data_IF_481011147168
#
_entry.id   IF_481011147168
#
_cell.length_a   1.000
_cell.length_b   1.000
_cell.length_c   1.000
_cell.angle_alpha   90.00
_cell.angle_beta   90.00
_cell.angle_gamma   90.00
#
_symmetry.space_group_name_H-M   'P 1'
#
loop_
_entity.id
_entity.type
_entity.pdbx_description
1 polymer ?
#
# COMPACT_ATOMS: atom_id res chain seq x y z
N UNK A 1 25.65 15.66 -15.79
CA UNK A 1 24.54 15.45 -16.21
C UNK A 1 24.39 14.37 -16.88
N UNK A 2 23.85 13.12 -16.43
CA UNK A 2 23.40 12.07 -17.17
C UNK A 2 21.68 11.98 -17.09
N UNK A 3 21.03 11.49 -18.06
CA UNK A 3 19.87 11.43 -18.11
C UNK A 3 19.61 9.81 -17.61
N UNK A 4 19.17 9.77 -15.86
CA UNK A 4 18.65 8.71 -15.79
C UNK A 4 17.51 8.35 -16.07
N UNK A 5 17.79 6.92 -16.93
CA UNK A 5 16.50 6.27 -17.41
C UNK A 5 15.37 5.74 -16.33
N UNK A 6 14.84 6.66 -16.17
CA UNK A 6 13.07 6.70 -15.62
C UNK A 6 12.53 5.48 -16.04
N UNK A 7 12.64 4.25 -15.28
CA UNK A 7 12.02 2.90 -15.89
C UNK A 7 10.45 3.40 -15.17
N UNK A 8 9.80 3.78 -16.10
CA UNK A 8 8.30 4.09 -16.63
C UNK A 8 7.71 2.82 -16.53
N UNK A 9 7.09 2.13 -15.96
CA UNK A 9 6.12 0.85 -15.65
C UNK A 9 5.00 1.08 -15.43
N UNK A 10 4.02 1.04 -16.51
CA UNK A 10 2.25 1.25 -16.64
C UNK A 10 1.86 2.24 -17.04
N UNK A 11 0.63 2.49 -17.69
CA UNK A 11 -0.02 3.29 -18.85
C UNK A 11 0.04 4.76 -18.16
N UNK A 12 0.29 4.82 -17.04
CA UNK A 12 0.69 6.16 -16.73
C UNK A 12 1.95 6.94 -16.60
N UNK A 13 2.96 6.33 -16.75
CA UNK A 13 4.30 6.10 -16.75
C UNK A 13 5.41 6.98 -15.52
N UNK A 14 4.35 6.91 -14.21
CA UNK A 14 4.53 7.67 -13.57
C UNK A 14 4.08 6.91 -12.27
N UNK A 15 4.54 6.62 -10.97
CA UNK A 15 3.59 6.02 -9.54
C UNK A 15 3.00 7.13 -9.17
N UNK A 16 3.81 8.46 -9.04
CA UNK A 16 3.05 9.80 -8.42
C UNK A 16 1.95 10.35 -9.36
N UNK A 17 1.25 10.66 -8.58
CA UNK A 17 -0.40 11.78 -8.40
C UNK A 17 -0.58 13.11 -8.03
N UNK A 18 -0.37 13.86 -8.79
CA UNK A 18 0.01 15.29 -8.48
C UNK A 18 1.02 15.98 -8.41
N UNK A 19 1.45 16.18 -7.02
CA UNK A 19 3.26 16.88 -6.89
C UNK A 19 4.04 15.62 -6.98
N UNK A 20 5.00 15.32 -8.21
CA UNK A 20 6.24 14.80 -8.13
C UNK A 20 7.34 14.92 -6.99
N UNK A 21 7.42 14.42 -6.09
CA UNK A 21 8.10 14.41 -4.79
C UNK A 21 9.69 14.43 -5.58
N UNK A 22 10.10 15.27 -5.15
CA UNK A 22 11.88 15.34 -4.88
C UNK A 22 12.53 14.04 -4.21
N UNK A 23 13.81 14.37 -4.82
CA UNK A 23 14.42 13.09 -3.59
C UNK A 23 13.97 12.72 -1.85
N UNK A 24 14.23 14.48 -1.71
CA UNK A 24 14.17 14.49 0.13
C UNK A 24 13.07 14.69 0.38
N UNK A 25 12.28 15.10 -0.41
CA UNK A 25 10.34 14.31 -0.01
C UNK A 25 9.94 13.10 -0.43
N UNK A 26 10.94 12.16 -1.04
CA UNK A 26 10.91 10.63 -0.58
C UNK A 26 11.44 10.05 0.54
N UNK A 27 10.47 8.93 1.34
CA UNK A 27 10.80 7.52 2.38
C UNK A 27 12.60 7.31 1.78
N UNK A 28 13.44 7.40 2.35
CA UNK A 28 14.98 6.96 2.69
C UNK A 28 14.22 5.16 1.51
N UNK A 29 14.24 4.50 2.36
CA UNK A 29 13.70 3.05 2.40
C UNK A 29 12.44 2.42 0.67
N UNK A 30 11.44 3.00 1.09
CA UNK A 30 10.47 2.26 -0.08
C UNK A 30 10.80 3.30 -1.08
N UNK A 31 11.28 5.06 -1.16
CA UNK A 31 11.06 5.62 -2.10
C UNK A 31 9.54 6.52 -2.27
N UNK A 32 8.45 5.93 -1.53
CA UNK A 32 7.46 6.64 -1.30
C UNK A 32 7.29 8.31 -1.31
N UNK A 33 6.72 8.46 -1.76
CA UNK A 33 6.15 10.01 -1.79
C UNK A 33 5.80 10.59 -0.42
N UNK A 34 6.35 11.95 0.34
CA UNK A 34 5.57 12.09 1.53
C UNK A 34 4.66 13.48 1.25
N UNK A 35 5.00 14.01 0.35
CA UNK A 35 4.01 15.31 -0.33
C UNK A 35 3.36 14.91 -0.98
N UNK A 36 2.76 13.86 -2.26
CA UNK A 36 1.86 13.82 -2.81
C UNK A 36 1.65 12.54 -3.09
N UNK A 37 0.61 12.12 -4.04
CA UNK A 37 -0.27 10.63 -3.98
C UNK A 37 0.84 10.01 -4.32
N UNK A 38 0.77 8.36 -4.13
CA UNK A 38 1.72 7.42 -4.50
C UNK A 38 1.23 6.42 -4.30
N UNK A 39 0.61 5.49 -5.76
CA UNK A 39 -0.10 4.41 -6.09
C UNK A 39 0.66 2.85 -5.55
N UNK A 40 2.02 2.92 -5.00
CA UNK A 40 3.11 2.15 -5.03
C UNK A 40 2.25 1.60 -3.62
N UNK A 41 2.10 2.48 -2.71
CA UNK A 41 1.54 2.28 -1.32
C UNK A 41 0.20 1.43 -1.17
N UNK A 42 -0.54 1.50 -1.93
CA UNK A 42 -2.01 0.98 -2.09
C UNK A 42 -1.65 -0.49 -2.31
N UNK A 43 -1.11 -0.38 -3.90
CA UNK A 43 -0.55 -1.37 -4.65
C UNK A 43 0.12 -2.57 -3.37
N UNK A 44 0.99 -1.61 -3.26
CA UNK A 44 1.71 -3.20 -1.33
C UNK A 44 1.04 -3.81 -0.59
N UNK A 45 0.31 -2.86 -0.13
CA UNK A 45 -1.09 -2.98 1.09
C UNK A 45 -1.37 -4.71 -0.02
N UNK A 46 -2.23 -3.97 -1.02
CA UNK A 46 -2.87 -5.49 -1.53
C UNK A 46 -2.47 -6.28 -1.93
N UNK A 47 -1.18 -5.89 -2.29
CA UNK A 47 -0.22 -7.46 -2.86
C UNK A 47 0.24 -8.20 -1.61
N UNK A 48 0.78 -7.67 -0.54
CA UNK A 48 0.59 -7.91 0.69
C UNK A 48 -0.63 -8.83 1.41
N UNK A 49 -1.87 -8.40 1.23
CA UNK A 49 -2.63 -8.93 1.45
C UNK A 49 -3.37 -10.40 1.14
N UNK A 50 -2.67 -10.38 -0.19
CA UNK A 50 -2.59 -11.74 -0.84
C UNK A 50 -1.97 -12.80 -0.46
N UNK A 51 -1.03 -12.43 0.42
CA UNK A 51 0.19 -13.52 1.29
C UNK A 51 -0.31 -13.44 2.78
N UNK A 52 -0.74 -12.47 3.73
CA UNK A 52 -0.58 -12.50 4.96
C UNK A 52 -1.97 -12.60 5.41
N UNK A 53 -3.46 -12.80 4.86
CA UNK A 53 -4.32 -13.67 4.77
C UNK A 53 -4.66 -15.10 4.71
N UNK A 54 -3.85 -15.73 3.83
CA UNK A 54 -4.04 -16.98 3.59
C UNK A 54 -2.96 -17.33 4.79
N UNK A 55 -1.74 -17.04 5.35
CA UNK A 55 -1.39 -17.29 6.48
C UNK A 55 -1.74 -17.46 7.46
N UNK A 56 -2.90 -16.49 7.70
CA UNK A 56 -3.88 -16.13 9.14
C UNK A 56 -4.65 -17.25 9.03
N UNK A 57 -4.97 -17.38 8.02
CA UNK A 57 -6.52 -18.48 7.89
C UNK A 57 -5.75 -19.57 7.97
N UNK A 58 -4.38 -19.82 7.59
CA UNK A 58 -3.93 -21.12 8.02
C UNK A 58 -3.58 -21.44 9.72
N UNK A 59 -3.23 -20.42 10.34
CA UNK A 59 -2.86 -20.08 11.56
C UNK A 59 -3.94 -20.54 12.58
N UNK A 60 -5.32 -19.69 11.88
CA UNK A 60 -6.81 -19.67 12.79
C UNK A 60 -7.26 -20.93 12.87
N UNK A 61 -6.99 -21.52 11.26
CA UNK A 61 -7.63 -22.98 11.45
C UNK A 61 -6.89 -24.20 12.25
N UNK A 62 -5.62 -23.67 12.79
CA UNK A 62 -5.78 -24.54 14.03
C UNK A 62 -5.91 -23.95 15.47
N UNK A 63 -6.21 -23.40 15.36
CA UNK A 63 -6.03 -22.86 16.90
C UNK A 63 -7.71 -22.46 17.16
N UNK A 64 -8.92 -22.60 15.95
CA UNK A 64 -10.13 -21.87 16.64
C UNK A 64 -10.66 -22.90 16.17
N UNK A 65 -12.44 -23.30 16.11
CA UNK A 65 -13.60 -23.57 15.75
C UNK A 65 -13.25 -22.76 14.25
N UNK A 66 -14.10 -23.80 13.34
CA UNK A 66 -14.19 -23.03 12.21
C UNK A 66 -14.72 -21.61 11.71
N UNK A 67 -15.87 -22.11 12.29
CA UNK A 67 -17.06 -20.90 12.16
C UNK A 67 -16.45 -19.73 12.86
N UNK A 68 -15.60 -19.77 14.25
CA UNK A 68 -15.24 -18.75 14.35
C UNK A 68 -13.92 -17.60 13.24
N UNK A 69 -13.43 -18.63 13.40
CA UNK A 69 -11.55 -18.93 12.35
C UNK A 69 -12.57 -17.91 10.80
N UNK A 70 -13.31 -18.44 10.11
CA UNK A 70 -14.17 -17.60 9.40
C UNK A 70 -14.55 -16.05 9.65
N UNK A 71 -15.35 -15.75 10.40
CA UNK A 71 -15.36 -14.49 10.99
C UNK A 71 -14.29 -14.17 11.25
N UNK A 72 -13.28 -14.21 11.71
CA UNK A 72 -11.71 -13.21 11.99
C UNK A 72 -11.10 -13.04 10.71
N UNK A 73 -10.96 -14.08 10.21
CA UNK A 73 -10.18 -14.20 8.69
C UNK A 73 -11.37 -12.93 7.94
N UNK A 74 -12.07 -12.78 7.85
CA UNK A 74 -13.41 -11.86 6.81
C UNK A 74 -13.52 -10.85 7.74
N UNK A 75 -12.99 -10.47 8.39
CA UNK A 75 -13.16 -9.60 9.54
C UNK A 75 -11.45 -8.21 9.20
N UNK A 76 -10.50 -9.62 9.86
CA UNK A 76 -9.01 -9.31 8.86
C UNK A 76 -9.35 -8.59 7.54
N UNK A 77 -10.05 -9.02 6.51
CA UNK A 77 -9.79 -9.13 5.20
C UNK A 77 -10.38 -7.74 4.87
N UNK A 78 -11.64 -7.46 5.57
CA UNK A 78 -12.59 -6.18 4.97
C UNK A 78 -11.69 -5.31 6.08
N UNK A 79 -11.17 -5.52 7.29
CA UNK A 79 -10.11 -4.28 7.59
C UNK A 79 -8.89 -3.82 6.83
N UNK A 80 -8.31 -4.69 6.17
CA UNK A 80 -7.03 -4.69 5.26
C UNK A 80 -7.61 -3.41 3.85
N UNK A 81 -8.82 -4.75 2.88
CA UNK A 81 -9.40 -3.67 2.19
C UNK A 81 -9.65 -2.54 2.28
N UNK A 82 -10.55 -2.04 3.17
CA UNK A 82 -10.82 -0.69 3.62
C UNK A 82 -9.88 0.19 3.97
N UNK A 83 -8.31 -0.13 4.35
CA UNK A 83 -7.01 0.54 4.53
C UNK A 83 -6.44 0.58 2.95
N UNK A 84 -6.73 -0.54 2.13
CA UNK A 84 -6.20 -0.43 0.91
C UNK A 84 -6.78 0.88 0.11
N UNK A 85 -7.79 0.71 0.27
CA UNK A 85 -9.06 1.44 -0.33
C UNK A 85 -8.65 3.10 -0.07
N UNK A 86 -8.75 3.34 1.01
CA UNK A 86 -8.44 4.24 1.72
C UNK A 86 -6.68 4.98 1.23
N UNK A 87 -5.89 4.27 0.83
CA UNK A 87 -4.64 4.63 0.22
C UNK A 87 -4.40 4.92 -1.10
N UNK A 88 -5.81 3.97 -1.60
CA UNK A 88 -5.70 4.23 -3.06
C UNK A 88 -6.81 5.41 -3.13
N UNK A 89 -7.57 5.99 -2.95
CA UNK A 89 -8.45 7.27 -3.44
C UNK A 89 -7.57 8.10 -2.62
N UNK A 90 -6.71 7.88 -1.65
CA UNK A 90 -5.72 9.37 -1.04
C UNK A 90 -4.93 9.33 -2.74
N UNK A 91 -4.46 8.23 -2.61
CA UNK A 91 -3.02 8.28 -3.90
C UNK A 91 -3.93 9.16 -5.23
N UNK A 92 -5.14 8.58 -5.61
CA UNK A 92 -5.85 8.94 -6.94
C UNK A 92 -6.57 10.82 -6.30
N UNK A 93 -6.15 11.21 -5.29
CA UNK A 93 -6.22 12.39 -4.90
C UNK A 93 -5.26 13.25 -4.88
N UNK A 94 -4.32 13.11 -5.31
CA UNK A 94 -2.98 13.20 -4.97
C UNK A 94 -2.49 13.81 -3.67
N UNK A 95 -3.10 13.78 -2.78
CA UNK A 95 -2.79 13.48 -1.34
C UNK A 95 -1.51 12.49 -0.37
N UNK A 96 -0.95 12.96 0.40
CA UNK A 96 -0.01 12.19 1.04
C UNK A 96 -0.23 10.68 1.73
N UNK A 97 0.14 9.50 1.64
CA UNK A 97 -0.02 8.74 2.44
C UNK A 97 -0.13 8.98 3.79
N UNK A 98 -0.77 8.32 4.79
CA UNK A 98 -0.46 8.39 6.26
C UNK A 98 0.77 8.18 6.73
N UNK A 99 0.82 6.65 5.98
CA UNK A 99 2.19 5.83 6.28
C UNK A 99 3.19 6.76 6.55
N UNK A 100 3.03 7.17 4.92
CA UNK A 100 4.64 8.26 5.03
C UNK A 100 4.82 9.74 5.77
N UNK A 101 4.23 9.81 6.68
CA UNK A 101 4.04 11.02 7.41
C UNK A 101 4.58 10.65 8.82
N UNK A 102 5.11 9.26 9.38
CA UNK A 102 4.63 8.88 10.93
C UNK A 102 6.34 8.35 10.67
N UNK A 103 7.54 8.47 9.66
CA UNK A 103 8.33 7.72 9.91
C UNK A 103 9.94 8.95 8.97
N UNK A 104 9.72 10.41 10.27
CA UNK A 104 10.31 11.34 10.26
C UNK A 104 11.63 11.24 10.76
#
# INVERSE_FOLDING_TARGET
MHPGTRVDIGARMSPYVGTIPTDETRMALTGWSRVGGDIRVSHFLATHMIQALPIVGIGIAYLMPSRIGVIIVVLAAVVWSSWTLTEYTRALSGKPSPVTQFLS
#
